data_IF_154499166204
#
_entry.id   IF_154499166204
#
_cell.length_a   1.000
_cell.length_b   1.000
_cell.length_c   1.000
_cell.angle_alpha   90.00
_cell.angle_beta   90.00
_cell.angle_gamma   90.00
#
_symmetry.space_group_name_H-M   'P 1'
#
loop_
_entity.id
_entity.type
_entity.pdbx_description
1 polymer ?
#
# COMPACT_ATOMS: atom_id res chain seq x y z
N UNK A 1 -40.77 -29.63 -13.83
CA UNK A 1 -40.15 -29.05 -13.66
C UNK A 1 -40.02 -28.74 -11.91
N UNK A 2 -39.05 -29.72 -11.70
CA UNK A 2 -39.09 -29.27 -9.99
C UNK A 2 -37.51 -29.72 -9.69
N UNK A 3 -36.54 -30.09 -10.61
CA UNK A 3 -35.42 -29.87 -9.73
C UNK A 3 -34.45 -28.88 -9.79
N UNK A 4 -34.63 -27.91 -9.57
CA UNK A 4 -34.26 -26.50 -8.58
C UNK A 4 -34.56 -26.47 -7.26
N UNK A 5 -35.04 -26.93 -6.57
CA UNK A 5 -35.52 -27.03 -4.87
C UNK A 5 -34.95 -28.15 -4.48
N UNK A 6 -34.37 -28.89 -4.62
CA UNK A 6 -33.65 -30.16 -4.43
C UNK A 6 -32.28 -30.08 -4.56
N UNK A 7 -31.82 -29.62 -5.45
CA UNK A 7 -30.10 -29.50 -5.14
C UNK A 7 -30.19 -27.65 -3.83
N UNK A 8 -30.79 -26.81 -4.16
CA UNK A 8 -30.60 -25.94 -2.60
C UNK A 8 -30.55 -26.40 -1.71
N UNK A 9 -31.36 -27.59 -1.00
CA UNK A 9 -31.65 -28.46 0.09
C UNK A 9 -30.56 -29.16 0.17
N UNK A 10 -29.84 -29.84 -1.12
CA UNK A 10 -29.05 -30.52 -0.63
C UNK A 10 -27.45 -30.17 -0.04
N UNK A 11 -27.59 -29.12 -1.25
CA UNK A 11 -26.15 -27.80 -0.84
C UNK A 11 -26.59 -27.62 0.57
N UNK A 12 -27.39 -26.99 1.10
CA UNK A 12 -27.30 -26.44 2.33
C UNK A 12 -27.39 -27.45 3.93
N UNK A 13 -27.68 -28.94 3.29
CA UNK A 13 -27.78 -30.33 4.03
C UNK A 13 -25.87 -30.55 3.89
N UNK A 14 -25.51 -30.74 2.75
CA UNK A 14 -24.11 -30.92 2.59
C UNK A 14 -23.40 -29.53 3.34
N UNK A 15 -23.46 -28.61 3.63
CA UNK A 15 -22.94 -27.43 4.05
C UNK A 15 -23.13 -27.48 5.75
N UNK A 16 -24.47 -28.07 5.95
CA UNK A 16 -24.52 -28.70 7.76
C UNK A 16 -23.57 -29.77 7.87
N UNK A 17 -23.40 -30.53 7.02
CA UNK A 17 -22.87 -31.81 7.50
C UNK A 17 -21.03 -31.53 7.24
N UNK A 18 -20.77 -30.53 6.26
CA UNK A 18 -18.94 -30.16 6.54
C UNK A 18 -19.28 -29.11 7.65
N UNK A 19 -20.19 -28.40 8.05
CA UNK A 19 -20.15 -27.83 9.19
C UNK A 19 -19.78 -28.28 10.38
N UNK A 20 -20.35 -29.74 11.11
CA UNK A 20 -20.14 -30.04 12.34
C UNK A 20 -18.52 -30.97 12.50
N UNK A 21 -17.78 -31.10 11.56
CA UNK A 21 -16.59 -31.85 11.89
C UNK A 21 -15.19 -31.32 11.50
N UNK A 22 -14.73 -29.98 11.13
CA UNK A 22 -13.37 -29.47 11.34
C UNK A 22 -13.35 -27.62 11.27
N UNK A 23 -13.15 -27.82 12.49
CA UNK A 23 -13.08 -26.01 13.54
C UNK A 23 -11.90 -25.33 13.20
N UNK A 24 -11.14 -25.58 12.02
CA UNK A 24 -9.82 -25.17 11.20
C UNK A 24 -9.69 -24.90 9.91
N UNK A 25 -10.87 -25.74 9.09
CA UNK A 25 -11.37 -25.86 7.55
C UNK A 25 -12.40 -24.45 7.46
N UNK A 26 -12.90 -24.01 8.59
CA UNK A 26 -13.74 -22.83 8.25
C UNK A 26 -13.76 -21.52 8.81
N UNK A 27 -12.29 -21.10 8.15
CA UNK A 27 -11.81 -19.75 8.54
C UNK A 27 -11.62 -19.47 6.92
N UNK A 28 -10.94 -20.08 6.02
CA UNK A 28 -10.57 -19.82 5.13
C UNK A 28 -12.09 -19.64 3.45
N UNK A 29 -13.06 -20.39 4.14
CA UNK A 29 -14.35 -20.40 3.42
C UNK A 29 -14.89 -19.22 3.65
N UNK A 30 -15.17 -18.43 4.98
CA UNK A 30 -16.08 -17.44 5.20
C UNK A 30 -15.28 -16.28 4.47
N UNK A 31 -13.94 -16.33 4.52
CA UNK A 31 -13.43 -14.98 3.80
C UNK A 31 -13.37 -15.21 2.09
N UNK A 32 -13.99 -15.77 1.39
CA UNK A 32 -14.15 -15.72 -0.05
C UNK A 32 -15.76 -14.90 -0.21
N UNK A 33 -15.60 -13.86 -0.81
CA UNK A 33 -16.81 -13.46 -1.31
C UNK A 33 -17.66 -13.88 -2.01
N UNK A 34 -19.27 -14.14 -2.53
CA UNK A 34 -19.95 -14.85 -2.78
C UNK A 34 -20.46 -13.82 -3.65
N UNK A 35 -20.21 -13.73 -5.48
CA UNK A 35 -20.89 -13.12 -6.26
C UNK A 35 -22.50 -13.70 -6.15
N UNK A 36 -23.70 -12.76 -6.44
CA UNK A 36 -24.99 -12.85 -6.85
C UNK A 36 -25.32 -13.46 -8.40
N UNK A 37 -23.45 -13.34 -9.40
CA UNK A 37 -23.91 -13.48 -10.54
C UNK A 37 -23.84 -15.02 -10.95
N UNK A 38 -23.24 -15.61 -9.75
CA UNK A 38 -22.84 -17.16 -9.66
C UNK A 38 -21.09 -17.26 -11.30
N UNK A 39 -20.60 -16.36 -11.01
CA UNK A 39 -19.42 -16.46 -12.34
C UNK A 39 -18.78 -17.98 -12.21
N UNK A 40 -18.47 -18.06 -13.39
CA UNK A 40 -17.06 -19.56 -13.52
C UNK A 40 -15.89 -19.51 -12.42
N UNK A 41 -15.69 -20.80 -11.93
CA UNK A 41 -14.57 -20.53 -11.12
C UNK A 41 -12.93 -19.89 -11.90
N UNK A 42 -12.19 -19.43 -10.94
CA UNK A 42 -11.09 -18.49 -11.91
C UNK A 42 -9.72 -18.67 -10.84
N UNK A 43 -8.80 -19.28 -11.32
CA UNK A 43 -7.65 -18.92 -10.47
C UNK A 43 -7.36 -17.54 -10.42
N UNK A 44 -6.58 -16.91 -9.54
CA UNK A 44 -6.45 -15.59 -8.94
C UNK A 44 -4.31 -15.62 -8.98
N UNK A 45 -4.05 -14.29 -8.99
CA UNK A 45 -1.92 -14.41 -8.28
C UNK A 45 -2.76 -13.82 -6.95
N UNK A 46 -2.68 -14.64 -5.47
CA UNK A 46 -2.89 -13.28 -4.77
C UNK A 46 -1.77 -12.89 -4.07
N UNK A 47 -0.59 -12.59 -4.47
CA UNK A 47 0.81 -12.15 -4.09
C UNK A 47 0.23 -10.23 -4.58
N UNK A 48 -0.54 -10.29 -5.35
CA UNK A 48 -1.15 -8.98 -5.97
C UNK A 48 -2.78 -8.43 -5.34
N UNK A 49 -3.00 -7.40 -5.33
CA UNK A 49 -4.31 -7.18 -4.93
C UNK A 49 -5.35 -7.34 -6.08
N UNK A 50 -5.40 -7.08 -7.05
CA UNK A 50 -6.07 -7.05 -7.93
C UNK A 50 -6.16 -8.82 -8.62
N UNK A 51 -5.06 -9.29 -8.22
CA UNK A 51 -4.74 -10.73 -8.83
C UNK A 51 -5.00 -11.18 -9.66
N UNK A 52 -3.87 -10.45 -10.21
CA UNK A 52 -3.18 -10.26 -11.62
C UNK A 52 -1.93 -10.78 -11.56
N UNK A 53 -1.37 -11.62 -11.86
CA UNK A 53 0.14 -11.92 -12.15
C UNK A 53 0.88 -10.83 -12.53
N UNK A 54 2.15 -10.73 -12.01
CA UNK A 54 2.91 -10.45 -12.54
C UNK A 54 4.49 -10.77 -12.42
N UNK A 55 5.77 -10.33 -13.25
CA UNK A 55 6.82 -11.17 -13.45
C UNK A 55 7.71 -10.60 -11.75
N UNK A 56 7.65 -9.25 -11.51
CA UNK A 56 7.50 -8.25 -10.51
C UNK A 56 6.92 -9.05 -9.51
N UNK A 57 5.37 -9.36 -9.04
CA UNK A 57 5.23 -10.00 -8.16
C UNK A 57 5.64 -11.40 -7.96
N UNK A 58 6.16 -12.17 -8.88
CA UNK A 58 6.33 -13.45 -8.46
C UNK A 58 7.97 -13.59 -8.21
N UNK A 59 8.81 -12.66 -9.03
CA UNK A 59 10.39 -12.59 -8.73
C UNK A 59 10.01 -12.11 -7.13
N UNK A 60 9.31 -11.25 -6.37
CA UNK A 60 9.24 -11.01 -4.93
C UNK A 60 8.85 -12.14 -4.70
N UNK A 61 8.18 -12.97 -4.77
CA UNK A 61 7.51 -14.13 -3.98
C UNK A 61 8.34 -15.48 -3.81
N UNK A 62 9.48 -15.44 -5.16
CA UNK A 62 10.47 -16.23 -4.94
C UNK A 62 11.67 -15.66 -4.25
N UNK A 63 11.73 -14.21 -3.95
CA UNK A 63 12.64 -14.19 -3.08
C UNK A 63 12.42 -14.01 -1.47
N UNK A 64 11.03 -13.97 -1.35
CA UNK A 64 10.61 -14.40 0.14
C UNK A 64 10.93 -15.74 0.23
N UNK A 65 10.66 -16.71 -0.53
CA UNK A 65 11.27 -18.01 -0.10
C UNK A 65 13.11 -17.77 0.30
N UNK A 66 13.37 -17.05 -0.38
CA UNK A 66 15.35 -16.83 -0.35
C UNK A 66 15.49 -15.93 1.11
N UNK A 67 14.57 -14.97 1.63
CA UNK A 67 14.73 -14.02 2.56
C UNK A 67 14.29 -14.96 3.75
N UNK A 68 12.97 -15.52 3.77
CA UNK A 68 12.90 -16.73 5.02
C UNK A 68 14.02 -17.70 4.91
N UNK A 69 14.56 -18.57 3.76
CA UNK A 69 15.69 -18.98 4.08
C UNK A 69 17.13 -18.85 4.63
N UNK A 70 16.88 -17.05 4.12
CA UNK A 70 18.10 -16.62 4.61
C UNK A 70 17.93 -15.81 6.13
N UNK A 71 16.75 -15.47 6.68
CA UNK A 71 16.72 -15.00 7.69
C UNK A 71 16.76 -16.21 9.03
N UNK A 72 16.69 -17.19 8.54
CA UNK A 72 16.98 -18.49 9.35
C UNK A 72 18.21 -18.72 9.41
N UNK A 73 19.07 -18.52 8.36
CA UNK A 73 20.59 -18.44 8.22
C UNK A 73 21.55 -17.68 8.44
N UNK A 74 20.92 -16.31 8.58
CA UNK A 74 21.42 -15.04 9.12
C UNK A 74 20.93 -14.04 9.80
N UNK A 75 19.52 -13.95 10.78
CA UNK A 75 19.22 -12.93 11.20
C UNK A 75 18.87 -12.22 10.99
N UNK A 76 17.46 -11.58 11.60
CA UNK A 76 16.42 -10.40 11.44
C UNK A 76 16.68 -9.11 11.26
N UNK A 77 17.96 -8.65 11.62
CA UNK A 77 18.53 -7.42 11.49
C UNK A 77 18.31 -6.26 10.17
N UNK A 78 18.20 -7.06 8.94
CA UNK A 78 18.08 -6.51 7.96
C UNK A 78 17.02 -5.37 7.64
N UNK A 79 15.72 -5.95 8.39
CA UNK A 79 14.43 -5.05 7.63
C UNK A 79 14.82 -3.44 8.44
N UNK A 80 15.73 -2.88 9.40
CA UNK A 80 15.64 -1.69 9.61
C UNK A 80 16.59 -1.12 8.73
N UNK A 81 17.80 -1.90 8.32
CA UNK A 81 18.57 -1.08 7.42
C UNK A 81 17.81 -0.80 6.26
N UNK A 82 17.72 -1.71 5.46
CA UNK A 82 16.38 -0.97 4.49
C UNK A 82 15.70 0.24 4.31
N UNK A 83 14.99 0.08 5.97
CA UNK A 83 13.96 1.57 5.80
C UNK A 83 15.00 2.48 5.72
N UNK A 84 16.34 2.25 6.58
CA UNK A 84 17.34 3.43 5.99
C UNK A 84 17.37 3.89 4.66
N UNK A 85 17.95 3.36 4.14
CA UNK A 85 18.63 3.27 2.52
C UNK A 85 17.25 3.79 2.08
N UNK A 86 16.28 3.43 1.87
CA UNK A 86 14.96 4.08 1.53
C UNK A 86 13.88 5.06 2.01
N UNK A 87 14.07 5.13 2.98
CA UNK A 87 14.18 6.63 3.34
C UNK A 87 15.19 7.79 3.10
N UNK A 88 16.01 7.87 2.57
CA UNK A 88 17.23 8.63 2.55
C UNK A 88 16.82 9.44 1.30
N UNK A 89 16.81 10.66 1.94
CA UNK A 89 15.77 11.98 0.65
C UNK A 89 16.77 12.09 -0.68
N UNK A 90 16.39 12.30 -1.65
CA UNK A 90 17.62 12.41 -2.81
C UNK A 90 17.09 11.88 -4.16
N UNK A 91 17.47 11.58 -5.29
CA UNK A 91 17.38 11.00 -6.26
C UNK A 91 17.50 9.78 -5.95
N UNK A 92 16.58 8.86 -6.83
CA UNK A 92 16.53 7.37 -6.68
C UNK A 92 18.01 6.53 -6.91
N UNK A 93 18.78 7.18 -7.75
CA UNK A 93 19.82 6.46 -7.96
C UNK A 93 20.89 6.24 -6.63
N UNK A 94 21.04 7.90 -5.91
CA UNK A 94 21.50 7.65 -4.25
C UNK A 94 20.85 6.36 -3.63
N UNK A 95 19.21 6.40 -3.61
CA UNK A 95 19.07 4.98 -2.61
C UNK A 95 19.51 3.71 -2.67
N UNK A 96 19.38 3.66 -4.60
CA UNK A 96 19.49 2.47 -5.29
C UNK A 96 20.97 1.90 -4.99
N UNK A 97 21.77 2.87 -5.21
CA UNK A 97 23.18 2.80 -4.82
C UNK A 97 23.84 2.54 -3.37
N UNK A 98 23.33 3.13 -2.78
CA UNK A 98 23.30 2.68 -1.00
C UNK A 98 23.00 1.22 -0.98
N UNK A 99 22.01 0.67 -1.76
CA UNK A 99 21.56 -0.85 -1.03
C UNK A 99 22.31 -1.36 -1.95
N UNK A 100 22.98 -0.94 -2.91
CA UNK A 100 24.14 -2.31 -3.53
C UNK A 100 25.67 -2.29 -2.83
N UNK A 101 25.68 -1.07 -2.20
CA UNK A 101 26.80 -0.92 -1.10
C UNK A 101 26.59 -1.79 -0.01
N UNK A 102 25.39 -1.75 0.63
CA UNK A 102 25.48 -2.43 1.71
C UNK A 102 25.01 -3.97 1.30
N UNK A 103 24.88 -4.44 0.60
CA UNK A 103 24.63 -5.89 0.02
C UNK A 103 26.03 -6.15 -0.82
N UNK A 104 26.70 -5.31 -0.31
CA UNK A 104 28.00 -5.70 -1.00
C UNK A 104 28.54 -6.47 -2.42
N UNK A 105 27.56 -5.75 -3.26
CA UNK A 105 27.21 -5.96 -4.66
C UNK A 105 28.65 -4.85 -5.60
N UNK A 106 28.77 -3.94 -4.87
CA UNK A 106 29.88 -2.62 -5.70
C UNK A 106 30.67 -3.42 -6.74
N UNK A 107 31.08 -3.63 -7.94
CA UNK A 107 32.04 -3.55 -8.65
C UNK A 107 33.59 -3.82 -8.47
N UNK A 108 33.70 -3.60 -7.19
CA UNK A 108 35.49 -3.59 -6.74
C UNK A 108 36.52 -4.79 -7.05
N UNK A 109 37.67 -4.66 -7.22
CA UNK A 109 38.76 -5.60 -8.33
C UNK A 109 38.46 -6.83 -6.88
N UNK A 110 38.28 -6.39 -5.54
CA UNK A 110 38.28 -7.56 -4.51
C UNK A 110 36.82 -8.67 -4.84
N UNK A 111 35.91 -8.50 -5.38
CA UNK A 111 34.20 -8.72 -5.75
C UNK A 111 34.35 -9.33 -6.97
N UNK A 112 35.10 -8.81 -8.26
CA UNK A 112 35.17 -8.83 -9.24
C UNK A 112 36.25 -10.55 -9.49
N UNK A 113 37.08 -10.20 -8.42
CA UNK A 113 38.11 -11.20 -8.07
C UNK A 113 37.45 -12.74 -7.63
N UNK A 114 36.43 -12.25 -6.80
CA UNK A 114 35.83 -13.46 -6.07
C UNK A 114 34.86 -14.20 -7.12
N UNK A 115 34.50 -13.06 -8.33
CA UNK A 115 33.12 -13.54 -9.15
C UNK A 115 34.33 -14.23 -10.36
N UNK A 116 35.74 -14.39 -9.96
CA UNK A 116 36.29 -15.11 -11.28
C UNK A 116 36.15 -14.45 -12.64
N UNK A 117 35.99 -13.23 -12.29
CA UNK A 117 35.68 -12.02 -13.61
C UNK A 117 37.23 -11.40 -13.84
N UNK A 118 38.12 -10.96 -12.55
CA UNK A 118 39.25 -10.94 -13.03
C UNK A 118 40.30 -11.66 -12.35
N UNK A 119 41.61 -11.94 -12.52
CA UNK A 119 42.47 -12.24 -12.04
C UNK A 119 43.44 -11.70 -10.75
N UNK A 120 43.16 -10.68 -10.76
CA UNK A 120 44.14 -9.62 -9.70
C UNK A 120 42.90 -8.94 -8.60
N UNK A 121 43.12 -8.49 -7.70
CA UNK A 121 42.60 -7.74 -6.56
C UNK A 121 43.00 -6.49 -6.33
N UNK A 122 43.91 -6.07 -7.00
CA UNK A 122 44.38 -5.54 -6.39
C UNK A 122 43.69 -3.40 -7.05
N UNK A 123 43.92 -2.66 -6.26
CA UNK A 123 43.21 -1.28 -6.77
C UNK A 123 43.76 -0.33 -7.81
N UNK A 124 43.23 -0.20 -8.72
CA UNK A 124 43.19 0.03 -9.94
C UNK A 124 43.89 2.18 -9.61
N UNK A 125 43.77 2.29 -8.78
CA UNK A 125 43.95 3.96 -8.31
C UNK A 125 44.92 3.89 -7.68
N UNK A 126 45.04 3.40 -6.67
CA UNK A 126 46.17 3.85 -5.17
C UNK A 126 47.23 2.12 -5.38
N UNK A 127 46.97 1.29 -6.13
CA UNK A 127 48.06 -0.33 -6.31
C UNK A 127 47.71 -0.61 -4.31
N UNK A 128 46.80 -0.34 -3.88
CA UNK A 128 46.52 -1.11 -2.69
C UNK A 128 46.21 -2.73 -3.20
N UNK A 129 46.37 -3.76 -2.49
CA UNK A 129 46.49 -5.20 -2.72
C UNK A 129 45.22 -5.95 -2.59
N UNK A 130 44.23 -5.53 -1.89
CA UNK A 130 43.17 -5.74 -1.90
C UNK A 130 41.95 -4.48 -1.97
N UNK A 131 41.37 -4.37 -3.13
CA UNK A 131 40.23 -3.26 -3.62
C UNK A 131 38.80 -3.93 -2.85
N UNK A 132 38.82 -3.97 -1.58
CA UNK A 132 37.52 -4.13 -0.60
C UNK A 132 36.35 -2.63 -0.99
N UNK A 133 35.36 -3.01 -1.06
CA UNK A 133 34.11 -1.39 -0.42
C UNK A 133 34.93 -0.52 0.20
N UNK A 134 35.04 -1.10 1.63
CA UNK A 134 35.52 -0.17 2.80
C UNK A 134 36.73 0.56 1.85
N UNK A 135 37.83 -0.22 1.19
CA UNK A 135 38.78 1.02 0.66
C UNK A 135 38.24 1.73 0.01
N UNK A 136 37.63 1.16 -1.38
CA UNK A 136 37.36 2.03 -2.25
C UNK A 136 36.64 3.53 -1.64
N UNK A 137 35.86 3.00 -0.75
CA UNK A 137 34.94 4.07 -0.11
C UNK A 137 35.42 4.95 1.14
N UNK A 138 36.44 4.60 1.55
CA UNK A 138 36.92 5.33 2.60
C UNK A 138 38.32 5.40 2.66
N UNK A 139 39.62 4.30 2.23
CA UNK A 139 40.85 4.31 2.15
C UNK A 139 41.73 4.55 1.17
N UNK A 140 41.35 4.51 -0.24
CA UNK A 140 41.99 4.56 -1.50
C UNK A 140 41.83 6.22 -1.36
N UNK A 141 43.08 6.71 -2.13
CA UNK A 141 43.60 7.63 -1.80
C UNK A 141 42.59 9.19 -2.43
N UNK A 142 41.70 8.80 -3.14
CA UNK A 142 40.58 10.13 -3.55
C UNK A 142 39.62 9.94 -2.71
N UNK A 143 39.40 8.72 -2.02
CA UNK A 143 38.29 8.71 -0.72
C UNK A 143 38.87 9.86 0.46
N UNK A 144 40.10 9.39 1.04
CA UNK A 144 40.60 10.18 1.89
C UNK A 144 40.78 11.75 1.91
N UNK A 145 41.11 12.31 0.91
CA UNK A 145 40.55 13.65 0.23
C UNK A 145 39.41 13.71 0.47
N UNK A 146 38.10 13.53 -0.12
CA UNK A 146 37.17 13.77 0.28
C UNK A 146 36.47 13.83 1.74
N UNK A 147 36.84 12.88 2.36
CA UNK A 147 36.55 12.38 3.78
C UNK A 147 37.38 13.88 4.90
N UNK A 148 38.47 13.44 4.61
CA UNK A 148 39.19 14.97 5.39
C UNK A 148 38.96 16.19 4.67
N UNK A 149 38.34 16.63 4.20
CA UNK A 149 37.46 17.83 3.58
C UNK A 149 36.36 17.67 4.08
N UNK A 150 35.71 16.70 5.04
CA UNK A 150 34.07 16.62 5.29
C UNK A 150 33.64 16.98 6.61
N UNK A 151 32.50 17.12 7.47
CA UNK A 151 32.24 16.86 8.99
C UNK A 151 32.57 15.40 9.73
N UNK A 152 32.45 14.62 8.37
CA UNK A 152 32.63 13.17 8.91
C UNK A 152 34.20 12.44 9.80
N UNK A 153 35.07 13.23 9.74
CA UNK A 153 36.27 13.02 10.16
C UNK A 153 35.99 12.13 11.32
N UNK A 154 35.79 12.52 12.72
CA UNK A 154 35.47 12.33 13.77
C UNK A 154 34.69 10.76 13.94
N UNK A 155 33.84 10.92 13.24
CA UNK A 155 33.15 10.06 13.62
C UNK A 155 33.41 8.68 12.52
N UNK A 156 34.12 8.80 11.36
CA UNK A 156 35.04 7.81 10.97
C UNK A 156 35.73 7.22 11.66
N UNK A 157 36.91 7.21 12.32
CA UNK A 157 36.94 7.21 13.57
C UNK A 157 36.78 5.84 14.40
N UNK A 158 35.84 6.11 14.81
CA UNK A 158 34.98 5.41 15.63
C UNK A 158 34.42 4.09 14.92
N UNK A 159 33.79 4.41 13.59
CA UNK A 159 33.10 3.85 12.67
C UNK A 159 33.39 2.58 12.40
N UNK A 160 32.69 1.17 12.36
CA UNK A 160 32.99 -0.35 12.23
C UNK A 160 34.04 -0.55 11.21
N UNK A 161 35.20 -1.47 11.08
CA UNK A 161 35.50 -1.60 9.83
C UNK A 161 35.33 -2.95 9.36
N UNK A 162 34.01 -3.80 9.81
CA UNK A 162 34.02 -5.16 9.26
C UNK A 162 33.08 -5.25 8.37
N UNK A 163 32.51 -4.25 7.92
CA UNK A 163 31.56 -4.30 6.60
C UNK A 163 30.76 -2.90 6.32
N UNK A 164 30.77 -2.32 4.81
CA UNK A 164 29.65 -1.41 4.64
C UNK A 164 28.65 -1.09 5.24
N UNK A 165 27.39 -2.23 5.25
CA UNK A 165 26.36 -2.26 6.36
C UNK A 165 26.43 -1.84 7.41
N UNK A 166 27.49 -2.71 8.39
CA UNK A 166 27.47 -2.58 9.46
C UNK A 166 28.13 -0.95 9.80
N UNK A 167 29.00 -0.55 9.31
CA UNK A 167 28.75 0.63 9.56
C UNK A 167 28.26 2.03 8.64
N UNK A 168 27.19 1.46 7.96
CA UNK A 168 26.06 2.22 7.85
C UNK A 168 24.99 2.79 8.47
N UNK A 169 24.48 1.53 8.81
CA UNK A 169 23.78 1.49 10.38
C UNK A 169 24.04 1.71 11.51
N UNK A 170 25.15 2.21 11.71
CA UNK A 170 26.10 2.89 12.91
C UNK A 170 25.69 4.58 13.15
N UNK A 171 26.21 4.30 11.53
CA UNK A 171 26.39 5.91 10.69
C UNK A 171 24.86 6.62 10.73
N UNK A 172 23.63 5.82 10.48
CA UNK A 172 22.07 6.16 10.51
C UNK A 172 21.61 5.84 11.81
N UNK A 173 21.86 5.53 13.10
CA UNK A 173 22.05 5.42 14.33
C UNK A 173 22.38 6.87 14.87
N UNK A 174 23.32 7.39 14.20
CA UNK A 174 24.05 8.24 15.39
C UNK A 174 23.71 9.87 14.58
N UNK A 175 23.61 9.77 12.85
CA UNK A 175 23.26 11.07 12.10
C UNK A 175 21.96 11.60 12.02
N UNK A 176 21.67 13.06 12.15
CA UNK A 176 20.65 13.52 11.39
C UNK A 176 20.08 12.95 10.35
N UNK A 177 18.86 12.96 9.91
CA UNK A 177 18.19 12.73 8.59
C UNK A 177 19.35 13.54 7.03
N UNK A 178 19.08 14.62 7.49
CA UNK A 178 20.43 15.57 6.77
C UNK A 178 21.72 14.96 6.46
N UNK A 179 22.72 15.15 7.34
CA UNK A 179 23.77 14.49 7.45
C UNK A 179 23.60 12.83 7.17
N UNK A 180 22.46 12.55 7.11
CA UNK A 180 22.78 11.01 6.94
C UNK A 180 22.61 11.00 4.92
N UNK A 181 21.89 11.76 4.42
CA UNK A 181 22.08 12.62 3.47
C UNK A 181 23.32 12.71 2.63
N UNK A 182 23.82 13.67 3.45
CA UNK A 182 25.51 13.97 2.82
C UNK A 182 26.38 12.83 2.91
N UNK A 183 26.19 12.20 4.31
CA UNK A 183 27.07 11.25 4.18
C UNK A 183 26.87 9.93 3.26
N UNK A 184 25.66 9.78 2.89
CA UNK A 184 25.83 9.05 1.72
C UNK A 184 26.02 9.58 0.42
N UNK A 185 25.86 10.92 0.19
CA UNK A 185 26.65 11.51 -1.22
C UNK A 185 27.38 11.22 -1.19
N UNK A 186 28.14 11.48 -0.32
CA UNK A 186 30.04 11.66 -0.10
C UNK A 186 30.57 10.26 -1.00
N UNK A 187 29.55 9.15 -0.21
CA UNK A 187 30.02 7.65 -0.40
C UNK A 187 29.54 7.77 -1.65
N UNK A 188 28.96 8.08 -2.60
CA UNK A 188 28.08 8.20 -4.08
C UNK A 188 29.84 8.62 -4.79
N UNK A 189 30.03 10.03 -3.94
CA UNK A 189 30.66 10.80 -4.50
C UNK A 189 32.25 10.23 -5.05
N UNK A 190 32.89 9.34 -3.46
CA UNK A 190 33.94 8.16 -3.56
C UNK A 190 34.09 7.16 -4.90
N UNK A 191 32.61 6.27 -4.70
CA UNK A 191 32.69 5.61 -6.01
C UNK A 191 32.66 6.34 -7.10
N UNK A 192 32.03 7.43 -7.91
CA UNK A 192 31.78 8.23 -9.11
C UNK A 192 33.09 8.77 -9.01
N UNK A 193 34.10 9.18 -8.35
CA UNK A 193 35.47 9.60 -8.02
C UNK A 193 36.25 8.46 -8.77
N UNK A 194 35.96 7.33 -8.26
CA UNK A 194 37.15 6.38 -8.52
C UNK A 194 36.80 6.09 -9.61
N UNK A 195 35.33 5.57 -10.13
CA UNK A 195 34.92 5.38 -11.57
C UNK A 195 35.71 5.94 -12.94
N UNK A 196 35.88 7.26 -12.39
CA UNK A 196 36.05 8.17 -13.26
C UNK A 196 37.30 8.23 -13.50
N UNK A 197 38.19 7.90 -12.25
CA UNK A 197 40.15 7.52 -12.55
C UNK A 197 39.98 6.30 -12.97
N UNK A 198 39.03 5.21 -12.76
CA UNK A 198 39.89 4.17 -13.88
C UNK A 198 39.03 4.05 -15.07
N UNK A 199 38.34 4.63 -15.30
CA UNK A 199 37.77 4.07 -17.14
C UNK A 199 37.93 5.51 -17.61
N UNK A 200 37.64 6.93 -17.49
CA UNK A 200 38.13 8.06 -18.25
C UNK A 200 39.24 8.57 -18.50
N UNK A 201 39.82 8.08 -17.60
CA UNK A 201 41.66 8.55 -17.81
C UNK A 201 42.07 9.93 -17.41
N UNK A 202 43.06 10.52 -16.61
CA UNK A 202 42.89 11.79 -16.32
C UNK A 202 43.43 12.32 -14.89
N UNK A 203 43.47 13.60 -14.64
CA UNK A 203 43.55 14.15 -13.09
C UNK A 203 42.12 14.25 -12.60
N UNK A 204 41.98 13.56 -11.88
CA UNK A 204 40.69 13.76 -11.28
C UNK A 204 40.79 14.82 -9.52
N UNK A 205 40.16 15.43 -9.42
CA UNK A 205 39.90 16.39 -8.36
C UNK A 205 39.14 15.89 -7.59
N UNK A 206 39.17 15.10 -6.33
CA UNK A 206 38.10 14.48 -5.70
C UNK A 206 37.26 15.10 -5.00
N UNK A 207 37.83 15.99 -4.46
CA UNK A 207 37.13 17.41 -3.60
C UNK A 207 36.06 18.13 -4.57
N UNK A 208 35.94 18.30 -5.69
CA UNK A 208 35.34 19.13 -6.49
C UNK A 208 34.40 18.59 -6.90
N UNK A 209 34.68 16.85 -7.47
CA UNK A 209 33.75 15.85 -7.62
C UNK A 209 32.95 16.06 -6.66
N UNK A 210 33.08 15.78 -5.61
CA UNK A 210 32.40 15.53 -4.05
C UNK A 210 31.31 16.70 -3.88
N UNK A 211 31.83 18.19 -4.44
CA UNK A 211 31.28 19.11 -4.19
C UNK A 211 30.09 18.85 -5.10
N UNK A 212 30.56 18.84 -6.61
CA UNK A 212 29.41 18.08 -7.33
C UNK A 212 28.32 17.91 -7.46
N UNK A 213 28.57 16.67 -6.10
CA UNK A 213 27.56 15.46 -6.40
C UNK A 213 26.91 15.94 -4.93
N UNK A 214 27.49 17.04 -3.56
CA UNK A 214 26.27 17.38 -3.05
C UNK A 214 25.48 18.22 -3.41
N UNK A 215 26.09 19.29 -4.24
CA UNK A 215 25.08 20.22 -4.92
C UNK A 215 24.06 19.80 -5.91
N UNK A 216 24.54 18.45 -6.26
CA UNK A 216 23.29 17.35 -7.56
C UNK A 216 22.23 17.16 -6.43
N UNK A 217 22.46 16.27 -5.34
CA UNK A 217 21.72 15.63 -4.48
C UNK A 217 20.67 17.16 -3.77
N UNK A 218 21.07 18.56 -3.08
CA UNK A 218 20.75 19.43 -2.57
C UNK A 218 19.40 19.89 -3.99
N UNK A 219 20.57 20.40 -5.58
CA UNK A 219 19.42 20.79 -6.31
C UNK A 219 18.10 19.90 -6.51
N UNK A 220 18.29 18.51 -6.67
CA UNK A 220 17.12 17.37 -6.49
C UNK A 220 16.30 17.32 -5.60
N UNK A 221 16.57 17.81 -4.28
CA UNK A 221 16.07 17.34 -3.29
C UNK A 221 15.17 18.99 -3.33
N UNK A 222 15.53 20.39 -3.59
CA UNK A 222 14.48 21.29 -3.84
C UNK A 222 13.33 21.28 -5.06
N UNK A 223 14.28 21.03 -6.05
CA UNK A 223 13.11 20.59 -6.98
C UNK A 223 11.94 19.59 -6.71
N UNK A 224 12.17 18.93 -5.97
CA UNK A 224 10.83 17.72 -5.69
C UNK A 224 10.16 18.45 -4.67
N UNK A 225 10.82 18.79 -3.76
CA UNK A 225 9.50 19.48 -3.04
C UNK A 225 9.44 20.69 -3.59
N UNK A 226 9.45 21.48 -4.42
CA UNK A 226 8.48 22.46 -5.55
C UNK A 226 7.49 21.91 -6.28
N UNK A 227 7.90 20.67 -7.13
CA UNK A 227 6.88 19.61 -7.94
C UNK A 227 5.97 18.93 -6.56
N UNK A 228 6.39 18.85 -5.73
CA UNK A 228 5.31 18.22 -5.18
C UNK A 228 4.45 18.85 -4.50
N UNK A 229 4.82 20.48 -4.61
CA UNK A 229 3.81 21.24 -3.55
C UNK A 229 2.57 21.56 -5.09
N UNK A 230 3.29 21.23 -6.84
CA UNK A 230 2.89 21.84 -7.72
C UNK A 230 1.95 20.82 -7.95
N UNK A 231 1.92 19.34 -7.65
CA UNK A 231 1.81 18.25 -7.64
C UNK A 231 0.08 18.18 -7.28
N UNK A 232 -0.40 18.17 -6.03
CA UNK A 232 -1.90 19.07 -5.85
C UNK A 232 -2.52 19.59 -6.80
N UNK A 233 -2.99 19.30 -7.99
CA UNK A 233 -4.43 19.61 -8.41
C UNK A 233 -5.11 19.72 -7.62
N UNK A 234 -6.57 20.18 -7.88
CA UNK A 234 -7.75 20.59 -7.17
C UNK A 234 -7.81 19.00 -6.23
N UNK A 235 -7.14 18.72 -5.07
CA UNK A 235 -7.94 17.43 -4.58
C UNK A 235 -8.92 17.78 -4.14
N UNK A 236 -10.00 17.27 -4.58
CA UNK A 236 -11.54 17.11 -4.27
C UNK A 236 -11.34 16.37 -2.86
N UNK A 237 -11.34 17.65 -2.07
CA UNK A 237 -11.15 17.84 -0.55
C UNK A 237 -12.48 16.86 -0.35
N UNK A 238 -12.07 15.69 0.27
CA UNK A 238 -13.06 14.75 1.16
C UNK A 238 -13.50 15.90 2.19
N UNK A 239 -15.19 16.03 2.20
CA UNK A 239 -15.70 16.76 2.69
C UNK A 239 -15.84 16.20 4.24
N UNK A 240 -15.15 16.92 5.30
CA UNK A 240 -15.52 16.58 6.50
C UNK A 240 -16.46 16.38 7.16
N UNK A 241 -17.83 17.29 6.43
CA UNK A 241 -19.45 17.33 6.62
C UNK A 241 -20.11 16.62 5.44
N UNK A 242 -20.93 15.95 6.16
CA UNK A 242 -22.48 15.63 4.74
C UNK A 242 -22.50 16.92 4.09
N UNK A 243 -23.07 16.61 2.80
CA UNK A 243 -23.80 17.83 2.02
C UNK A 243 -24.87 17.14 1.26
N UNK A 244 -25.88 17.84 1.01
CA UNK A 244 -27.00 17.02 0.54
C UNK A 244 -26.88 17.07 -1.32
N UNK A 245 -27.63 16.24 -1.78
CA UNK A 245 -27.84 15.87 -3.37
C UNK A 245 -28.18 16.78 -4.04
N UNK A 246 -27.72 16.70 -5.25
CA UNK A 246 -29.18 17.83 -6.16
C UNK A 246 -30.44 17.31 -6.04
N UNK A 247 -31.80 18.28 -6.52
CA UNK A 247 -32.95 17.61 -6.49
C UNK A 247 -33.29 16.40 -7.42
N UNK A 248 -34.11 15.68 -6.93
CA UNK A 248 -34.62 14.50 -7.63
C UNK A 248 -33.13 13.42 -7.60
N UNK A 249 -32.38 13.71 -6.84
CA UNK A 249 -31.22 12.32 -6.33
C UNK A 249 -31.00 11.72 -5.05
N UNK A 250 -31.20 11.04 -4.62
CA UNK A 250 -31.05 10.30 -3.37
C UNK A 250 -29.49 10.30 -2.93
N UNK A 251 -28.69 10.38 -2.10
CA UNK A 251 -27.60 10.35 -1.39
C UNK A 251 -27.47 8.59 -0.14
N UNK A 252 -26.33 8.07 -0.62
CA UNK A 252 -26.83 6.71 0.01
C UNK A 252 -25.29 6.77 0.73
N UNK A 253 -25.57 6.53 1.81
CA UNK A 253 -23.93 6.63 2.78
C UNK A 253 -23.55 5.46 3.18
N UNK A 254 -22.61 4.71 3.41
CA UNK A 254 -22.93 3.33 2.98
C UNK A 254 -21.32 3.11 4.28
N UNK A 255 -21.30 2.30 5.21
CA UNK A 255 -19.95 1.91 6.41
C UNK A 255 -20.13 0.52 6.50
N UNK A 256 -18.91 -0.44 6.68
CA UNK A 256 -18.79 -1.84 7.36
C UNK A 256 -18.23 -1.88 8.42
N UNK A 257 -18.77 -2.48 9.55
CA UNK A 257 -18.66 -2.66 10.70
C UNK A 257 -18.20 -4.29 10.97
N UNK A 258 -16.35 -4.46 10.90
CA UNK A 258 -16.20 -5.92 11.36
C UNK A 258 -16.20 -6.22 12.87
N UNK A 259 -17.33 -7.05 13.26
CA UNK A 259 -17.12 -8.15 14.45
C UNK A 259 -16.19 -9.46 14.61
N UNK A 260 -15.96 -9.50 15.97
CA UNK A 260 -15.26 -10.73 16.01
C UNK A 260 -16.32 -11.91 15.19
N UNK A 261 -17.24 -12.19 15.11
CA UNK A 261 -18.75 -12.88 14.10
C UNK A 261 -18.78 -11.76 13.33
N UNK A 262 -18.76 -12.06 12.26
CA UNK A 262 -19.55 -11.19 10.88
C UNK A 262 -19.01 -10.17 10.80
N UNK A 263 -19.50 -9.97 9.71
CA UNK A 263 -19.46 -8.19 9.53
C UNK A 263 -21.24 -7.50 9.26
N UNK A 264 -21.27 -6.06 9.76
CA UNK A 264 -22.55 -5.49 9.88
C UNK A 264 -21.87 -4.55 8.65
N UNK A 265 -22.79 -4.51 8.04
CA UNK A 265 -23.39 -3.76 6.74
C UNK A 265 -24.49 -2.37 7.12
N UNK A 266 -23.93 -1.03 7.39
CA UNK A 266 -24.96 0.21 7.50
C UNK A 266 -24.78 0.60 5.95
N UNK A 267 -26.30 1.42 5.86
CA UNK A 267 -26.69 1.76 4.68
C UNK A 267 -27.59 3.15 5.08
N UNK A 268 -27.25 4.21 4.87
CA UNK A 268 -28.49 5.83 5.34
C UNK A 268 -28.66 6.16 3.82
N UNK A 269 -29.95 6.40 3.86
CA UNK A 269 -30.40 6.90 2.52
C UNK A 269 -31.11 8.08 2.49
N UNK A 270 -30.85 9.62 2.28
CA UNK A 270 -31.22 10.52 2.69
C UNK A 270 -31.36 11.54 0.88
N UNK A 271 -32.16 12.29 1.10
CA UNK A 271 -32.89 13.28 0.33
C UNK A 271 -32.16 14.53 -0.16
N UNK A 272 -32.69 15.59 -1.16
CA UNK A 272 -31.65 16.63 -1.02
C UNK A 272 -32.08 17.58 0.24
N UNK A 273 -33.07 17.34 0.86
CA UNK A 273 -33.06 18.05 1.93
C UNK A 273 -32.54 17.66 3.79
N UNK A 274 -31.70 16.62 3.33
CA UNK A 274 -30.81 15.72 4.60
C UNK A 274 -32.00 15.26 5.02
N UNK A 275 -33.28 15.09 4.65
CA UNK A 275 -34.70 13.97 5.19
C UNK A 275 -34.07 12.68 5.09
N UNK A 276 -34.01 11.80 6.18
CA UNK A 276 -33.77 10.45 6.29
C UNK A 276 -35.04 9.92 5.53
N UNK A 277 -34.51 8.77 4.01
CA UNK A 277 -35.51 8.28 3.65
C UNK A 277 -35.57 6.99 4.13
N UNK A 278 -34.56 6.49 4.43
CA UNK A 278 -34.47 4.69 4.79
C UNK A 278 -32.98 4.26 5.54
N UNK A 279 -33.15 3.92 6.67
CA UNK A 279 -32.01 2.89 7.37
C UNK A 279 -32.14 1.78 7.19
N UNK A 280 -30.79 1.17 6.48
CA UNK A 280 -30.53 -0.64 6.80
C UNK A 280 -29.54 -0.91 7.40
N UNK A 281 -29.49 -2.10 7.99
CA UNK A 281 -28.50 -2.93 8.14
C UNK A 281 -28.88 -3.95 8.32
N UNK A 282 -27.19 -5.40 7.65
CA UNK A 282 -27.67 -5.79 7.16
C UNK A 282 -26.21 -6.94 7.78
N UNK A 283 -26.71 -8.13 8.54
CA UNK A 283 -25.52 -8.59 9.50
C UNK A 283 -25.11 -9.82 8.59
N UNK A 284 -24.03 -10.04 8.07
CA UNK A 284 -23.37 -11.15 7.16
C UNK A 284 -22.56 -12.08 8.29
N UNK A 285 -22.61 -13.21 8.43
CA UNK A 285 -21.69 -14.39 8.45
C UNK A 285 -20.90 -14.77 7.31
N UNK A 286 -19.46 -13.36 8.03
CA UNK A 286 -18.44 -13.50 7.06
C UNK A 286 -17.19 -13.13 7.54
N UNK A 287 -15.66 -13.76 7.41
CA UNK A 287 -14.48 -13.43 7.90
C UNK A 287 -13.98 -11.95 7.03
N UNK A 288 -14.36 -11.21 6.40
CA UNK A 288 -13.85 -10.44 5.60
C UNK A 288 -13.04 -9.38 6.00
N UNK A 289 -11.74 -9.30 5.33
CA UNK A 289 -10.95 -7.69 5.53
C UNK A 289 -12.20 -6.48 5.49
N UNK A 290 -11.50 -5.69 5.88
CA UNK A 290 -12.30 -4.28 6.06
C UNK A 290 -12.61 -3.94 4.50
N UNK A 291 -11.54 -4.00 3.97
CA UNK A 291 -11.57 -3.87 2.45
C UNK A 291 -13.12 -4.79 1.51
N UNK A 292 -12.74 -5.64 2.18
CA UNK A 292 -14.04 -6.40 1.29
C UNK A 292 -15.30 -6.23 1.79
N UNK A 293 -15.04 -5.86 2.71
CA UNK A 293 -16.24 -5.60 3.90
C UNK A 293 -16.98 -4.53 3.20
N UNK A 294 -15.83 -2.97 3.07
CA UNK A 294 -16.74 -2.23 2.32
C UNK A 294 -17.22 -2.10 0.53
N UNK A 295 -16.05 -3.02 0.15
CA UNK A 295 -16.80 -3.58 -0.50
C UNK A 295 -18.33 -4.24 -1.18
N UNK A 296 -18.63 -5.19 -0.22
CA UNK A 296 -19.58 -5.58 -0.07
C UNK A 296 -20.89 -4.57 0.75
N UNK A 297 -20.58 -3.38 1.43
CA UNK A 297 -21.70 -2.67 1.67
C UNK A 297 -21.76 -1.77 0.49
N UNK A 298 -20.87 -1.62 -0.11
CA UNK A 298 -20.89 -0.58 -1.51
C UNK A 298 -22.74 -0.91 -2.03
N UNK A 299 -21.94 -2.53 -2.69
CA UNK A 299 -22.90 -3.12 -3.20
C UNK A 299 -24.29 -3.24 -2.83
N UNK A 300 -24.47 -3.24 -1.49
CA UNK A 300 -25.59 -3.32 -0.58
C UNK A 300 -26.46 -2.31 -0.39
N UNK A 301 -26.06 -0.89 -0.51
CA UNK A 301 -26.05 0.16 -0.76
C UNK A 301 -26.87 0.68 -2.11
N UNK A 302 -26.04 0.50 -3.07
CA UNK A 302 -26.49 0.42 -4.33
C UNK A 302 -27.69 -0.56 -4.96
N UNK A 303 -27.39 -1.44 -4.38
CA UNK A 303 -28.83 -2.43 -4.84
C UNK A 303 -29.88 -2.20 -3.83
N UNK A 304 -29.82 -1.57 -2.24
CA UNK A 304 -30.84 -1.45 -1.62
C UNK A 304 -31.46 0.18 -2.32
N UNK A 305 -30.83 0.62 -2.71
CA UNK A 305 -31.18 2.05 -3.74
C UNK A 305 -32.30 1.60 -4.69
N UNK A 306 -31.49 1.14 -4.80
CA UNK A 306 -32.63 -0.05 -6.44
C UNK A 306 -33.57 -0.66 -5.93
N UNK A 307 -33.69 -1.55 -5.13
CA UNK A 307 -34.96 -2.21 -4.16
C UNK A 307 -35.59 -1.37 -4.21
N UNK A 308 -35.43 -0.50 -3.62
CA UNK A 308 -36.90 0.73 -3.21
C UNK A 308 -36.90 1.76 -4.14
N UNK A 309 -36.70 1.58 -5.65
CA UNK A 309 -37.27 2.57 -6.55
C UNK A 309 -36.69 3.80 -6.81
N UNK A 310 -35.23 4.51 -6.48
CA UNK A 310 -34.85 5.28 -6.33
C UNK A 310 -33.53 5.21 -7.78
N UNK A 311 -33.70 5.92 -8.93
CA UNK A 311 -33.23 5.86 -10.29
C UNK A 311 -32.00 6.99 -10.03
N UNK A 312 -31.65 7.99 -9.61
CA UNK A 312 -30.40 9.15 -9.42
C UNK A 312 -29.85 8.54 -8.41
N UNK A 313 -28.68 8.61 -8.20
CA UNK A 313 -27.85 7.71 -7.03
C UNK A 313 -27.23 8.20 -6.82
N UNK A 314 -26.33 9.16 -5.67
CA UNK A 314 -24.88 9.38 -5.42
C UNK A 314 -24.61 8.08 -3.86
N UNK A 315 -23.64 7.72 -4.03
CA UNK A 315 -23.00 6.62 -3.48
C UNK A 315 -21.73 7.29 -2.52
N UNK A 316 -21.77 7.21 -1.10
CA UNK A 316 -20.78 7.82 -0.02
C UNK A 316 -20.49 6.67 0.54
N UNK A 317 -19.04 6.64 0.58
CA UNK A 317 -18.09 5.84 1.52
C UNK A 317 -16.89 6.60 2.03
N UNK A 318 -16.42 5.69 3.10
CA UNK A 318 -15.17 5.98 3.70
C UNK A 318 -13.97 5.22 3.08
N UNK A 319 -14.13 4.49 1.78
CA UNK A 319 -13.24 3.73 1.41
C UNK A 319 -12.97 3.82 -0.14
N UNK A 320 -11.53 4.69 0.20
CA UNK A 320 -11.00 5.21 -1.03
C UNK A 320 -10.90 4.44 -2.38
N UNK A 321 -10.74 3.36 -1.86
CA UNK A 321 -10.42 2.15 -3.16
C UNK A 321 -11.19 1.68 -3.64
N UNK A 322 -12.72 1.51 -2.83
CA UNK A 322 -13.86 1.09 -3.43
C UNK A 322 -14.09 1.92 -4.70
N UNK A 323 -14.25 3.85 -3.53
CA UNK A 323 -14.61 4.84 -4.82
C UNK A 323 -13.73 4.38 -6.15
N UNK A 324 -12.25 4.78 -5.90
CA UNK A 324 -11.33 4.23 -7.27
C UNK A 324 -11.52 3.25 -7.97
N UNK A 325 -12.21 2.19 -7.76
CA UNK A 325 -11.95 1.17 -8.25
C UNK A 325 -13.64 0.96 -9.48
N UNK A 326 -14.32 1.55 -8.36
CA UNK A 326 -16.14 1.85 -9.56
C UNK A 326 -15.61 2.80 -10.19
N UNK A 327 -14.77 4.59 -10.00
CA UNK A 327 -14.82 5.44 -10.83
C UNK A 327 -13.71 4.96 -12.07
N UNK A 328 -12.76 4.31 -12.25
CA UNK A 328 -12.00 3.71 -13.04
C UNK A 328 -12.46 2.55 -13.91
N UNK A 329 -13.30 2.13 -13.18
CA UNK A 329 -13.43 0.72 -14.23
C UNK A 329 -12.33 -0.75 -13.69
N UNK A 330 -11.42 -0.34 -12.48
CA UNK A 330 -10.21 -1.38 -12.81
C UNK A 330 -10.71 -2.64 -12.64
N UNK A 331 -10.30 -3.62 -13.51
CA UNK A 331 -10.40 -5.18 -13.38
C UNK A 331 -9.26 -5.63 -12.81
N UNK A 332 -9.74 -7.16 -12.73
CA UNK A 332 -8.86 -8.32 -11.47
C UNK A 332 -9.92 -9.11 -11.40
N UNK A 333 -8.84 -10.15 -10.71
CA UNK A 333 -9.19 -11.53 -11.12
C UNK A 333 -9.36 -12.15 -9.42
N UNK A 334 -8.89 -10.93 -8.37
CA UNK A 334 -8.50 -11.31 -7.05
C UNK A 334 -10.36 -11.31 -6.35
N UNK A 335 -10.47 -12.04 -5.12
CA UNK A 335 -11.87 -12.13 -4.62
C UNK A 335 -12.89 -11.42 -4.65
N UNK A 336 -12.31 -10.27 -4.42
CA UNK A 336 -13.27 -8.55 -4.26
C UNK A 336 -13.42 -8.47 -5.11
N UNK A 337 -12.95 -9.00 -6.33
CA UNK A 337 -13.49 -8.28 -7.64
C UNK A 337 -14.91 -8.52 -7.85
N UNK A 338 -15.48 -10.15 -6.99
CA UNK A 338 -17.03 -10.65 -7.03
C UNK A 338 -17.74 -9.50 -6.95
N UNK A 339 -17.69 -8.75 -6.00
CA UNK A 339 -18.12 -7.56 -5.33
C UNK A 339 -18.45 -6.33 -6.46
N UNK A 340 -17.02 -6.15 -6.96
CA UNK A 340 -17.02 -5.08 -7.70
C UNK A 340 -18.11 -5.27 -9.00
N UNK A 341 -17.60 -6.42 -9.54
CA UNK A 341 -18.32 -6.91 -11.09
C UNK A 341 -20.45 -6.75 -10.97
N UNK A 342 -20.47 -7.35 -9.76
CA UNK A 342 -21.77 -7.20 -8.62
C UNK A 342 -22.08 -5.92 -8.79
N UNK A 343 -21.38 -4.77 -8.59
CA UNK A 343 -21.64 -3.30 -8.29
C UNK A 343 -22.01 -3.18 -9.85
N UNK A 344 -20.95 -3.16 -10.66
CA UNK A 344 -21.38 -2.65 -12.14
C UNK A 344 -22.23 -2.96 -12.43
N UNK A 345 -22.87 -3.94 -12.81
CA UNK A 345 -24.34 -4.84 -13.12
C UNK A 345 -25.37 -3.84 -12.19
N UNK A 346 -25.13 -3.81 -10.81
CA UNK A 346 -26.29 -3.06 -10.57
C UNK A 346 -26.49 -1.46 -11.05
N UNK A 347 -25.16 -0.91 -10.90
CA UNK A 347 -25.10 0.67 -10.94
C UNK A 347 -25.41 0.99 -12.50
N UNK A 348 -25.30 -0.25 -13.50
CA UNK A 348 -26.16 0.28 -15.09
C UNK A 348 -27.50 0.62 -15.00
N UNK A 349 -28.45 -0.48 -14.22
CA UNK A 349 -29.40 0.37 -14.23
C UNK A 349 -30.49 1.31 -13.41
N UNK A 350 -29.01 2.33 -12.92
CA UNK A 350 -29.43 3.43 -12.55
C UNK A 350 -29.14 4.91 -14.04
N UNK A 351 -30.55 6.01 -13.80
CA UNK A 351 -30.52 6.92 -15.64
C UNK A 351 -28.72 7.61 -14.52
N UNK A 352 -28.88 8.17 -13.33
CA UNK A 352 -27.48 8.66 -13.13
C UNK A 352 -26.71 7.93 -11.63
N UNK A 353 -25.65 7.93 -11.78
CA UNK A 353 -24.80 7.31 -10.44
C UNK A 353 -23.95 7.77 -10.54
N UNK A 354 -23.27 8.21 -9.04
CA UNK A 354 -21.66 8.68 -9.10
C UNK A 354 -21.53 7.86 -7.45
N UNK A 355 -20.18 7.50 -7.34
CA UNK A 355 -19.61 7.27 -6.30
C UNK A 355 -18.56 8.39 -6.26
N UNK A 356 -18.72 8.81 -4.45
CA UNK A 356 -17.52 9.74 -3.83
C UNK A 356 -17.14 9.71 -2.53
N UNK A 357 -16.12 9.58 -2.68
CA UNK A 357 -15.51 9.60 -1.22
C UNK A 357 -15.57 10.55 -0.06
N UNK A 358 -16.04 9.90 1.23
CA UNK A 358 -16.03 11.22 2.41
C UNK A 358 -15.45 10.58 3.33
N UNK A 359 -14.55 11.58 4.32
CA UNK A 359 -14.15 11.18 5.38
C UNK A 359 -14.92 10.78 6.27
N UNK A 360 -14.27 9.84 7.51
CA UNK A 360 -14.97 9.83 8.58
C UNK A 360 -16.21 10.30 9.57
N UNK A 361 -15.51 11.60 9.67
CA UNK A 361 -16.33 12.81 9.97
C UNK A 361 -17.68 12.55 9.55
N UNK A 362 -17.64 12.46 7.79
CA UNK A 362 -18.80 12.85 7.06
C UNK A 362 -19.86 11.94 6.97
N UNK A 363 -19.35 10.24 7.36
CA UNK A 363 -20.33 9.35 7.37
C UNK A 363 -20.61 8.53 8.47
N UNK A 364 -20.77 9.26 9.48
CA UNK A 364 -21.08 8.93 11.16
C UNK A 364 -22.29 8.22 11.17
N UNK A 365 -23.38 8.57 10.33
CA UNK A 365 -25.23 7.99 10.64
C UNK A 365 -24.92 6.68 10.06
N UNK A 366 -24.16 6.46 8.69
CA UNK A 366 -23.71 5.11 7.81
C UNK A 366 -23.02 4.27 9.11
N UNK A 367 -21.83 4.99 10.32
CA UNK A 367 -20.99 3.96 10.76
C UNK A 367 -21.76 3.76 12.06
N UNK A 368 -22.71 4.52 12.31
CA UNK A 368 -23.90 3.94 13.83
C UNK A 368 -24.57 3.28 13.02
N UNK A 369 -25.30 3.19 11.70
CA UNK A 369 -26.60 1.84 11.51
C UNK A 369 -25.47 0.70 11.49
N UNK A 370 -24.12 0.64 10.94
CA UNK A 370 -23.62 -0.56 10.93
C UNK A 370 -22.97 -1.26 11.94
N UNK A 371 -23.50 -0.64 13.00
CA UNK A 371 -23.03 -1.36 14.29
C UNK A 371 -24.54 -1.46 15.25
N UNK A 372 -25.70 -1.81 14.40
CA UNK A 372 -27.02 -1.91 14.88
C UNK A 372 -27.20 -3.76 15.18
N UNK A 373 -27.66 -3.78 16.20
CA UNK A 373 -27.97 -5.80 16.42
C UNK A 373 -29.56 -5.85 15.43
N UNK A 374 -28.58 -6.97 14.74
CA UNK A 374 -29.43 -7.50 13.92
C UNK A 374 -29.33 -8.92 14.05
N UNK A 375 -29.99 -10.09 13.93
CA UNK A 375 -29.80 -11.54 13.93
C UNK A 375 -28.48 -11.76 12.30
N UNK A 376 -28.02 -13.04 12.41
CA UNK A 376 -27.10 -12.94 11.53
C UNK A 376 -27.92 -13.75 10.51
N UNK A 377 -27.77 -13.64 8.98
CA UNK A 377 -27.98 -13.53 7.81
C UNK A 377 -29.18 -13.15 7.69
N UNK A 378 -29.70 -12.35 8.57
CA UNK A 378 -31.07 -11.10 8.46
C UNK A 378 -30.63 -9.70 7.83
N UNK A 379 -31.24 -9.27 7.36
CA UNK A 379 -31.66 -7.63 7.09
C UNK A 379 -32.73 -6.93 7.91
N UNK A 380 -32.43 -5.72 8.03
CA UNK A 380 -33.61 -4.70 9.16
C UNK A 380 -33.76 -3.44 7.74
N UNK A 381 -34.60 -2.84 7.44
CA UNK A 381 -34.74 -2.13 6.43
C UNK A 381 -35.72 -0.98 7.66
N UNK A 382 -35.21 0.41 7.45
CA UNK A 382 -36.07 1.02 8.48
C UNK A 382 -36.80 2.11 7.62
N UNK A 383 -37.61 2.30 6.89
CA UNK A 383 -38.46 3.67 5.66
C UNK A 383 -39.07 4.75 6.68
N UNK A 384 -39.10 4.35 7.92
CA UNK A 384 -39.74 5.54 9.19
C UNK A 384 -39.57 5.35 11.04
N UNK A 385 -40.05 6.17 11.27
CA UNK A 385 -39.33 5.53 12.80
C UNK A 385 -38.08 5.57 13.52
N UNK A 386 -37.02 6.82 12.86
CA UNK A 386 -35.74 6.41 13.44
C UNK A 386 -35.42 6.14 14.52
N UNK A 387 -34.20 6.07 14.63
CA UNK A 387 -34.09 6.07 16.36
C UNK A 387 -33.33 7.66 16.50
N UNK A 388 -33.76 8.17 17.94
CA UNK A 388 -33.25 9.35 18.05
C UNK A 388 -31.88 9.59 17.63
N UNK A 389 -30.46 8.83 18.23
CA UNK A 389 -28.97 9.13 18.20
C UNK A 389 -29.07 8.93 16.44
N UNK A 390 -29.81 8.10 15.34
CA UNK A 390 -29.28 8.55 14.08
C UNK A 390 -30.04 9.58 13.26
N UNK A 391 -31.20 9.97 14.04
CA UNK A 391 -31.87 11.41 13.40
C UNK A 391 -31.07 12.76 14.03
N UNK A 392 -30.74 12.75 15.12
CA UNK A 392 -29.52 13.68 15.34
C UNK A 392 -28.50 13.91 14.60
N UNK A 393 -27.70 12.55 14.86
CA UNK A 393 -26.78 12.64 13.23
C UNK A 393 -26.73 13.18 12.00
N UNK A 394 -27.92 12.72 11.46
CA UNK A 394 -28.26 13.48 10.54
C UNK A 394 -28.39 15.02 10.25
N UNK A 395 -29.23 15.57 11.55
CA UNK A 395 -28.93 16.96 11.91
C UNK A 395 -27.90 17.77 11.69
N UNK A 396 -27.20 16.30 12.58
CA UNK A 396 -25.87 17.58 12.84
C UNK A 396 -24.95 17.93 11.66
N UNK A 397 -25.37 16.94 10.57
CA UNK A 397 -24.70 16.95 9.30
C UNK A 397 -25.37 17.59 8.66
N UNK A 398 -26.44 18.60 8.75
CA UNK A 398 -26.77 20.05 7.78
C UNK A 398 -26.38 21.28 8.89
N UNK A 399 -25.56 21.20 9.73
CA UNK A 399 -24.99 22.69 10.30
C UNK A 399 -23.67 23.00 10.08
#
# INVERSE_FOLDING_TARGET
>A
MNGGNGMKQEQRRMKKRTIEEDGEEQKPVRTIPLSRSWPCDSYYWWPTSNGMYSVRSAYWLGMIGHTRTWELNFGARESDMWSWVWRLDGPPKLSHFMWRACKGSLATMGVLFRRHIRQSMVCNVCGAPDESILHTLFECKHAQLIWASSEFVDYLRDAPVSSFAKRFVWFASKLSKEKLRLFATLVWACWCCRNKAVFEGGEVEPVEVAAGFVRFVNDYTQYNERVAVHATGPVVTSASSWNPPPHGTVKVNVDAHTFSTGVGVGVVIRDYRGVILAAAVKRTDAAWSAEVAEASTALYGAALARRLGYDKVILECDAMNVVRTIDKGEEGAAPIFLFYEDIRKVISHFSFFKCIHVRRGGNTAAHLVARWEVEFGSERICMGCFPQSLTTLAELDLT
#
